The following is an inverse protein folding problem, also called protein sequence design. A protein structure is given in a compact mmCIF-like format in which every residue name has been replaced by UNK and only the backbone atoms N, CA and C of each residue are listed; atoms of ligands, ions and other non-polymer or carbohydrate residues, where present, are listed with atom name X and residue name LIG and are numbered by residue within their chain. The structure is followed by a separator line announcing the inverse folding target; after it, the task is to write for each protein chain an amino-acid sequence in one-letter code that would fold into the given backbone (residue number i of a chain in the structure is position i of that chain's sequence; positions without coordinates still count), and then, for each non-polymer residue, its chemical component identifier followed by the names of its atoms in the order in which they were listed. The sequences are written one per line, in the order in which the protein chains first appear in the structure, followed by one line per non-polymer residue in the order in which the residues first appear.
data_IF_972250183777
#
_entry.id   IF_972250183777
#
_cell.length_a   1.000
_cell.length_b   1.000
_cell.length_c   1.000
_cell.angle_alpha   90.00
_cell.angle_beta   90.00
_cell.angle_gamma   90.00
#
_symmetry.space_group_name_H-M   'P 1'
#
loop_
_entity.id
_entity.type
_entity.pdbx_description
1 polymer ?
#
# COMPACT_ATOMS: atom_id res chain seq x y z
N UNK A 1 -48.66 29.02 44.54
CA UNK A 1 -49.26 28.70 43.08
C UNK A 1 -48.06 28.97 42.22
N UNK A 2 -47.70 27.46 41.57
CA UNK A 2 -46.53 27.29 40.85
C UNK A 2 -44.97 27.61 41.02
N UNK A 3 -44.35 26.37 41.47
CA UNK A 3 -42.91 26.45 40.96
C UNK A 3 -42.77 26.20 38.91
N UNK A 4 -42.30 26.71 38.62
CA UNK A 4 -42.11 25.93 37.08
C UNK A 4 -40.42 26.81 36.51
N UNK A 5 -39.70 27.51 36.61
CA UNK A 5 -38.76 27.26 36.17
C UNK A 5 -37.69 26.58 35.58
N UNK A 6 -37.52 26.56 34.38
CA UNK A 6 -36.62 26.45 33.64
C UNK A 6 -35.21 25.24 33.35
N UNK A 7 -36.41 23.67 33.58
CA UNK A 7 -35.37 22.77 33.48
C UNK A 7 -35.05 22.62 31.69
N UNK A 8 -35.57 23.03 31.00
CA UNK A 8 -35.71 22.54 29.43
C UNK A 8 -34.08 23.68 28.89
N UNK A 9 -34.00 24.60 29.12
CA UNK A 9 -33.08 25.79 28.68
C UNK A 9 -31.33 25.19 28.52
N UNK A 10 -31.26 24.55 30.05
CA UNK A 10 -29.78 23.82 29.85
C UNK A 10 -29.59 22.81 28.90
N UNK A 11 -30.62 21.99 28.80
CA UNK A 11 -30.27 20.59 27.50
C UNK A 11 -30.37 20.76 26.44
N UNK A 12 -31.03 21.84 25.73
CA UNK A 12 -31.38 22.39 24.40
C UNK A 12 -29.64 22.64 24.15
N UNK A 13 -28.98 23.42 25.07
CA UNK A 13 -27.53 24.05 24.72
C UNK A 13 -26.51 22.86 24.74
N UNK A 14 -26.69 21.76 25.38
CA UNK A 14 -25.64 20.51 25.54
C UNK A 14 -26.40 19.66 24.41
N UNK A 15 -27.30 19.64 23.87
CA UNK A 15 -27.61 18.84 22.92
C UNK A 15 -26.98 19.75 21.71
N UNK A 16 -27.15 20.66 21.38
CA UNK A 16 -26.67 21.67 20.15
C UNK A 16 -24.83 21.36 20.36
N UNK A 17 -24.12 21.13 21.29
CA UNK A 17 -22.61 21.06 21.39
C UNK A 17 -22.39 20.08 21.21
N UNK A 18 -23.12 19.09 21.51
CA UNK A 18 -22.86 17.68 21.11
C UNK A 18 -23.11 17.40 19.85
N UNK A 19 -23.99 17.88 19.21
CA UNK A 19 -24.38 17.62 17.76
C UNK A 19 -22.76 18.66 17.17
N UNK A 20 -23.22 19.50 16.82
CA UNK A 20 -21.72 20.49 16.90
C UNK A 20 -20.36 19.79 17.30
N UNK A 21 -19.89 19.06 18.17
CA UNK A 21 -18.64 17.94 18.50
C UNK A 21 -18.43 17.04 17.55
N UNK A 22 -20.17 16.54 17.38
CA UNK A 22 -19.92 15.12 16.53
C UNK A 22 -19.79 15.55 14.98
N UNK A 23 -20.09 16.35 14.39
CA UNK A 23 -19.86 17.14 12.80
C UNK A 23 -18.70 17.53 13.03
N UNK A 24 -17.92 17.89 14.42
CA UNK A 24 -16.12 18.35 14.01
C UNK A 24 -15.38 16.83 13.69
N UNK A 25 -15.78 15.40 14.37
CA UNK A 25 -15.12 14.57 14.20
C UNK A 25 -15.60 13.92 12.87
N UNK A 26 -16.58 14.24 11.76
CA UNK A 26 -16.45 14.11 10.67
C UNK A 26 -15.77 14.31 9.45
N UNK A 27 -15.19 15.74 10.17
CA UNK A 27 -13.75 16.33 9.36
C UNK A 27 -12.59 15.61 9.73
N UNK A 28 -12.48 15.02 10.35
CA UNK A 28 -10.90 14.49 10.68
C UNK A 28 -10.97 13.01 9.92
N UNK A 29 -11.73 12.43 9.59
CA UNK A 29 -12.11 11.17 8.79
C UNK A 29 -11.96 11.15 7.20
N UNK A 30 -12.56 12.48 7.01
CA UNK A 30 -12.56 13.15 5.42
C UNK A 30 -10.90 13.49 5.40
N UNK A 31 -10.76 14.60 6.19
CA UNK A 31 -9.02 14.95 5.70
C UNK A 31 -8.06 14.24 6.25
N UNK A 32 -8.04 12.60 6.78
CA UNK A 32 -7.15 11.32 6.27
C UNK A 32 -7.29 10.76 4.70
N UNK A 33 -8.61 10.71 4.40
CA UNK A 33 -8.34 10.45 2.47
C UNK A 33 -7.78 11.91 2.10
N UNK A 34 -7.94 12.33 2.45
CA UNK A 34 -7.31 13.94 1.32
C UNK A 34 -5.95 13.74 0.94
N UNK A 35 -4.87 12.37 1.77
CA UNK A 35 -3.36 13.02 1.70
C UNK A 35 -3.19 11.59 1.06
N UNK A 36 -4.31 10.58 0.86
CA UNK A 36 -3.48 9.22 -0.24
C UNK A 36 -4.82 9.03 -0.13
N UNK A 37 -4.44 9.27 -2.03
CA UNK A 37 -5.50 8.78 -3.18
C UNK A 37 -5.91 7.41 -2.74
N UNK A 38 -7.03 6.81 -3.47
CA UNK A 38 -7.62 5.03 -2.87
C UNK A 38 -6.50 4.42 -2.66
N UNK A 39 -6.48 3.45 -2.05
CA UNK A 39 -5.77 2.22 -1.94
C UNK A 39 -6.30 1.24 -3.07
N UNK A 40 -5.49 0.85 -4.00
CA UNK A 40 -6.16 -0.29 -5.04
C UNK A 40 -5.22 -1.89 -4.42
N UNK A 41 -5.97 -2.56 -3.92
CA UNK A 41 -6.06 -3.99 -3.41
C UNK A 41 -6.36 -4.97 -4.67
N UNK A 42 -5.73 -5.93 -4.66
CA UNK A 42 -5.65 -6.64 -6.10
C UNK A 42 -5.07 -8.11 -5.55
N UNK A 43 -5.80 -8.96 -5.81
CA UNK A 43 -5.45 -10.71 -5.14
C UNK A 43 -5.19 -11.39 -6.18
N UNK A 44 -4.92 -12.34 -6.49
CA UNK A 44 -4.42 -13.33 -7.22
C UNK A 44 -5.97 -14.69 -6.80
N UNK A 45 -6.97 -14.87 -7.07
CA UNK A 45 -7.93 -15.84 -6.86
C UNK A 45 -6.92 -16.85 -6.94
N UNK A 46 -6.04 -17.10 -8.09
CA UNK A 46 -5.62 -18.83 -8.13
C UNK A 46 -4.44 -18.94 -7.37
N UNK A 47 -4.64 -18.71 -6.23
CA UNK A 47 -3.45 -18.51 -5.08
C UNK A 47 -4.31 -19.02 -3.91
N UNK A 48 -3.72 -20.03 -3.04
CA UNK A 48 -3.91 -20.40 -1.88
C UNK A 48 -3.24 -19.21 -0.75
N UNK A 49 -3.90 -18.35 -0.67
CA UNK A 49 -3.28 -16.92 0.18
C UNK A 49 -3.01 -17.68 1.58
N UNK A 50 -3.44 -18.26 2.31
CA UNK A 50 -3.20 -18.94 3.77
C UNK A 50 -1.98 -19.75 3.78
N UNK A 51 -1.04 -20.05 2.57
CA UNK A 51 -0.25 -20.52 2.36
C UNK A 51 1.03 -20.08 2.94
N UNK A 52 1.10 -18.35 2.60
CA UNK A 52 2.02 -17.03 2.78
C UNK A 52 2.36 -16.77 4.41
N UNK A 53 2.70 -17.45 5.09
CA UNK A 53 3.10 -16.87 6.52
C UNK A 53 3.88 -16.40 6.84
N UNK A 54 5.33 -17.08 6.40
CA UNK A 54 6.57 -16.50 6.50
C UNK A 54 6.96 -16.05 5.07
N UNK A 55 7.40 -14.83 5.54
CA UNK A 55 8.00 -13.49 4.26
C UNK A 55 8.99 -12.78 4.21
N UNK A 56 9.63 -12.57 2.97
CA UNK A 56 10.86 -11.48 3.63
C UNK A 56 10.71 -10.16 2.64
N UNK A 57 11.42 -9.01 3.41
CA UNK A 57 10.66 -7.97 2.62
C UNK A 57 11.61 -7.37 1.90
N UNK A 58 11.84 -6.59 1.16
CA UNK A 58 12.95 -6.44 0.33
C UNK A 58 13.16 -4.97 -0.23
N UNK A 59 14.13 -4.12 0.21
CA UNK A 59 14.24 -2.66 0.16
C UNK A 59 13.10 -2.47 -1.24
N UNK A 60 12.52 -1.40 -1.19
CA UNK A 60 11.79 -1.14 -2.00
C UNK A 60 12.42 -0.11 -2.80
N UNK A 61 12.06 -0.14 -4.72
CA UNK A 61 12.81 0.37 -5.62
C UNK A 61 12.37 1.97 -5.63
N UNK A 62 13.22 2.76 -5.28
CA UNK A 62 12.78 4.56 -5.45
C UNK A 62 13.75 5.19 -6.55
N UNK A 63 13.84 4.40 -7.37
CA UNK A 63 14.78 4.80 -8.61
C UNK A 63 13.85 5.63 -9.58
N UNK A 64 12.84 5.08 -9.69
CA UNK A 64 11.44 6.06 -10.37
C UNK A 64 10.98 6.92 -9.67
N UNK A 65 11.36 7.87 -8.56
CA UNK A 65 10.64 8.42 -7.67
C UNK A 65 11.64 9.66 -7.85
N UNK A 66 11.05 10.86 -8.26
CA UNK A 66 11.99 12.10 -8.55
C UNK A 66 11.58 13.15 -7.51
N UNK A 67 12.10 12.96 -6.05
CA UNK A 67 12.03 13.94 -5.02
C UNK A 67 13.81 14.11 -5.11
N UNK A 68 13.99 15.64 -4.22
CA UNK A 68 14.88 16.05 -3.99
C UNK A 68 14.82 16.43 -2.31
N UNK A 69 15.77 16.65 -1.69
CA UNK A 69 15.94 17.05 -0.52
C UNK A 69 15.72 16.63 0.74
N UNK A 70 14.43 17.58 1.03
CA UNK A 70 13.61 16.62 2.47
C UNK A 70 12.61 15.49 1.80
N UNK A 71 12.41 15.56 0.27
CA UNK A 71 11.10 14.98 -0.23
C UNK A 71 11.99 13.85 -0.39
N UNK A 72 12.97 13.40 -0.50
CA UNK A 72 13.90 12.35 -1.08
C UNK A 72 13.04 10.90 -0.01
N UNK A 73 13.07 9.67 -0.69
CA UNK A 73 12.53 8.91 -0.13
C UNK A 73 13.46 7.42 -0.19
N UNK A 74 13.43 6.73 1.34
CA UNK A 74 14.30 6.12 1.45
C UNK A 74 13.67 4.50 1.52
N UNK A 75 14.34 3.66 0.53
CA UNK A 75 13.91 2.18 -0.02
C UNK A 75 13.98 1.43 1.11
N UNK A 76 15.20 0.92 2.19
CA UNK A 76 15.09 0.37 3.48
C UNK A 76 14.38 0.95 4.62
N UNK A 77 13.68 2.17 4.71
CA UNK A 77 13.52 2.70 5.67
C UNK A 77 11.45 2.36 5.29
N UNK A 78 11.20 2.68 4.32
CA UNK A 78 9.90 1.45 3.72
C UNK A 78 9.91 -0.02 3.85
N UNK A 79 10.69 -0.31 3.41
CA UNK A 79 10.74 -1.79 3.69
C UNK A 79 10.74 -2.06 5.30
N UNK A 80 11.37 -1.42 5.86
CA UNK A 80 11.56 -1.65 7.84
C UNK A 80 10.01 -1.07 8.13
N UNK A 81 9.00 -0.05 7.69
CA UNK A 81 7.85 0.39 7.92
C UNK A 81 6.55 -0.68 7.71
N UNK A 82 7.07 -1.58 6.29
CA UNK A 82 6.22 -2.53 5.44
C UNK A 82 6.32 -3.73 6.69
N UNK A 83 7.34 -3.98 6.77
CA UNK A 83 7.88 -5.16 7.96
C UNK A 83 6.52 -5.12 8.95
N UNK A 84 6.89 -3.86 9.76
CA UNK A 84 6.07 -3.40 10.49
C UNK A 84 4.67 -3.79 11.01
N UNK A 85 3.86 -3.36 9.44
CA UNK A 85 2.36 -3.02 9.51
C UNK A 85 1.99 -4.65 9.26
N UNK A 86 3.19 -5.78 8.03
CA UNK A 86 3.06 -6.80 7.89
C UNK A 86 3.11 -7.75 9.08
N UNK A 87 3.94 -7.79 10.07
CA UNK A 87 3.93 -8.05 11.26
C UNK A 87 2.82 -8.12 12.15
N UNK A 88 2.35 -6.91 11.83
CA UNK A 88 1.51 -6.36 12.76
C UNK A 88 -0.26 -6.79 12.42
N UNK A 89 -0.22 -7.36 10.75
CA UNK A 89 -1.40 -7.91 10.00
C UNK A 89 -1.05 -9.72 10.43
N UNK A 90 -0.22 -10.46 11.14
CA UNK A 90 -0.04 -11.55 11.51
C UNK A 90 1.11 -12.82 10.08
N UNK A 91 1.64 -11.43 9.39
CA UNK A 91 3.15 -12.77 8.93
C UNK A 91 3.73 -12.89 9.74
N UNK A 92 4.72 -13.57 9.51
CA UNK A 92 6.17 -13.76 10.18
C UNK A 92 7.25 -13.62 8.66
N UNK A 93 7.63 -12.14 9.57
CA UNK A 93 8.49 -11.46 8.60
C UNK A 93 10.08 -11.53 9.59
N UNK A 94 10.75 -12.55 8.18
CA UNK A 94 12.50 -12.53 8.52
C UNK A 94 12.96 -10.93 8.78
N UNK A 95 13.73 -10.41 9.23
CA UNK A 95 14.35 -9.59 9.53
C UNK A 95 15.05 -9.37 8.31
N UNK A 96 14.81 -8.13 8.24
CA UNK A 96 16.17 -7.54 6.65
C UNK A 96 17.50 -7.49 6.68
N UNK A 97 18.12 -7.85 7.94
CA UNK A 97 19.72 -8.00 7.79
C UNK A 97 20.19 -9.84 7.74
N UNK A 98 19.15 -10.20 7.74
CA UNK A 98 19.01 -11.68 7.61
C UNK A 98 19.03 -11.83 6.32
N UNK A 99 18.06 -11.14 5.41
CA UNK A 99 18.25 -11.16 4.24
C UNK A 99 19.59 -10.77 2.66
N UNK A 100 19.59 -9.50 3.49
CA UNK A 100 21.06 -8.73 2.94
C UNK A 100 22.45 -9.79 3.52
N UNK A 101 22.43 -10.58 4.81
CA UNK A 101 23.26 -11.09 5.01
C UNK A 101 23.36 -12.78 3.86
N UNK A 102 22.48 -13.01 3.85
CA UNK A 102 22.07 -14.17 2.89
C UNK A 102 22.98 -13.85 1.26
N UNK A 103 22.37 -12.68 1.29
CA UNK A 103 22.45 -11.99 -0.59
C UNK A 103 24.21 -11.86 -0.59
N UNK A 104 24.65 -11.62 0.56
CA UNK A 104 25.95 -11.27 0.52
C UNK A 104 26.68 -12.42 0.62
N UNK A 105 26.52 -13.61 1.49
CA UNK A 105 27.02 -14.71 1.34
C UNK A 105 26.98 -15.56 -0.23
N UNK A 106 26.05 -15.32 -1.05
CA UNK A 106 25.48 -16.04 -1.76
C UNK A 106 26.19 -15.20 -3.07
N UNK A 107 26.80 -14.27 -3.19
CA UNK A 107 27.18 -13.07 -3.92
C UNK A 107 26.36 -12.39 -4.86
N UNK A 108 24.96 -12.37 -4.31
CA UNK A 108 24.20 -11.64 -5.17
C UNK A 108 23.61 -10.13 -4.62
N UNK A 109 22.78 -9.47 -5.76
CA UNK A 109 22.37 -8.05 -5.48
C UNK A 109 21.15 -7.99 -5.11
N UNK A 110 20.53 -7.49 -4.48
CA UNK A 110 18.93 -7.25 -4.81
C UNK A 110 18.15 -7.70 -5.87
N UNK A 111 18.54 -6.92 -6.68
CA UNK A 111 17.97 -6.72 -8.24
C UNK A 111 17.99 -8.50 -8.25
N UNK A 112 18.82 -9.38 -8.28
CA UNK A 112 19.07 -11.00 -8.39
C UNK A 112 18.12 -11.74 -8.00
N UNK A 113 17.25 -11.74 -6.86
CA UNK A 113 15.71 -11.66 -6.45
C UNK A 113 14.66 -11.48 -7.30
N UNK A 114 14.58 -10.97 -8.22
CA UNK A 114 13.68 -11.00 -9.44
C UNK A 114 13.85 -11.87 -10.56
N UNK A 115 15.07 -13.04 -10.67
CA UNK A 115 15.09 -13.93 -11.18
C UNK A 115 14.16 -15.58 -10.61
N UNK A 116 13.27 -16.16 -11.21
CA UNK A 116 12.62 -17.22 -10.25
C UNK A 116 13.89 -18.64 -9.83
N UNK A 117 14.91 -18.83 -10.50
CA UNK A 117 15.89 -20.06 -9.79
C UNK A 117 16.38 -18.90 -8.53
N UNK A 118 17.43 -17.90 -8.90
CA UNK A 118 17.59 -17.38 -7.42
C UNK A 118 16.62 -17.20 -6.65
N UNK A 119 15.50 -16.79 -6.24
CA UNK A 119 14.40 -16.05 -5.65
C UNK A 119 14.36 -17.65 -5.15
N UNK A 120 13.86 -18.84 -5.59
CA UNK A 120 13.29 -20.74 -5.03
C UNK A 120 14.56 -20.28 -4.52
N UNK A 121 15.88 -20.28 -4.77
CA UNK A 121 17.49 -20.53 -3.77
C UNK A 121 17.01 -19.92 -2.66
N UNK A 122 17.36 -18.70 -2.93
CA UNK A 122 17.36 -18.13 -1.44
C UNK A 122 15.66 -18.06 -0.30
N UNK A 123 14.68 -18.05 -1.04
CA UNK A 123 13.48 -18.41 -0.50
C UNK A 123 14.13 -19.93 0.17
N UNK A 124 14.38 -20.82 0.02
CA UNK A 124 14.65 -22.10 0.85
C UNK A 124 15.23 -21.60 1.87
N UNK A 125 17.18 -21.12 1.28
CA UNK A 125 18.05 -20.79 2.65
C UNK A 125 17.32 -20.19 3.97
N UNK A 126 16.30 -19.11 3.56
CA UNK A 126 15.62 -18.73 4.35
C UNK A 126 14.48 -18.88 4.77
N UNK A 127 13.95 -20.17 4.23
CA UNK A 127 12.94 -20.77 4.76
C UNK A 127 11.39 -19.96 4.83
N UNK A 128 11.43 -19.01 3.75
CA UNK A 128 10.12 -17.90 3.25
C UNK A 128 9.55 -18.93 2.18
N UNK A 129 8.13 -17.87 2.26
CA UNK A 129 7.25 -18.58 0.80
C UNK A 129 7.05 -17.58 -0.14
N UNK A 130 7.60 -16.65 0.12
CA UNK A 130 7.32 -15.19 -0.69
C UNK A 130 8.15 -13.56 -0.37
N UNK A 131 8.49 -13.29 -1.41
CA UNK A 131 8.97 -12.08 -1.30
C UNK A 131 8.37 -10.53 -1.20
N UNK A 132 8.66 -9.86 -0.61
CA UNK A 132 7.67 -8.69 -0.81
C UNK A 132 8.63 -7.82 -1.47
N UNK A 133 8.49 -7.09 -2.53
CA UNK A 133 8.91 -6.27 -3.59
C UNK A 133 7.86 -5.01 -3.47
N UNK A 134 8.50 -3.70 -3.34
CA UNK A 134 7.95 -2.80 -3.59
C UNK A 134 8.59 -1.67 -4.29
N UNK A 135 8.00 -0.86 -5.12
CA UNK A 135 8.69 0.29 -5.69
C UNK A 135 7.73 1.46 -5.41
N UNK A 136 8.76 2.84 -5.82
CA UNK A 136 7.96 4.46 -5.43
C UNK A 136 8.47 4.74 -6.87
N UNK A 137 7.32 5.36 -6.99
CA UNK A 137 7.73 6.25 -9.01
C UNK A 137 6.67 7.38 -8.53
N UNK A 138 6.83 8.54 -9.76
CA UNK A 138 6.34 9.44 -9.86
C UNK A 138 7.28 10.91 -9.03
N UNK A 139 6.74 12.11 -8.58
CA UNK A 139 7.15 12.75 -7.70
C UNK A 139 6.85 13.15 -6.76
N UNK A 140 7.03 14.23 -5.79
CA UNK A 140 6.81 14.42 -4.43
C UNK A 140 4.86 14.94 -4.14
N UNK A 141 4.68 15.44 -5.66
CA UNK A 141 3.18 16.17 -5.11
C UNK A 141 1.98 14.98 -6.51
N UNK A 142 2.75 13.86 -7.03
CA UNK A 142 2.54 12.77 -7.96
C UNK A 142 2.92 11.52 -8.02
N UNK A 143 2.45 10.34 -7.00
CA UNK A 143 3.64 9.67 -6.90
C UNK A 143 2.64 8.29 -6.71
N UNK A 144 3.18 6.80 -6.88
CA UNK A 144 2.46 6.00 -7.10
C UNK A 144 3.61 4.89 -5.91
N UNK A 145 3.24 4.47 -4.79
CA UNK A 145 3.74 2.77 -4.34
C UNK A 145 3.39 1.73 -4.87
N UNK A 146 3.75 0.80 -5.37
CA UNK A 146 3.52 -0.56 -4.97
C UNK A 146 3.88 -1.39 -4.42
N UNK A 147 3.31 -2.14 -3.63
CA UNK A 147 3.69 -3.54 -3.18
C UNK A 147 3.46 -4.56 -3.46
N UNK A 148 3.89 -5.75 -3.69
CA UNK A 148 3.56 -6.55 -4.21
C UNK A 148 4.34 -8.19 -3.21
N UNK A 149 3.55 -9.26 -3.29
CA UNK A 149 3.66 -10.69 -2.50
C UNK A 149 4.35 -11.23 -4.03
N UNK A 150 5.01 -12.05 -4.12
CA UNK A 150 5.26 -12.76 -4.99
C UNK A 150 6.02 -14.33 -4.32
N UNK A 151 5.31 -15.42 -4.85
CA UNK A 151 5.44 -16.41 -4.33
C UNK A 151 6.91 -17.28 -5.04
N UNK A 152 8.00 -17.50 -4.29
CA UNK A 152 9.13 -18.17 -4.26
C UNK A 152 9.43 -19.08 -5.12
N UNK A 153 9.07 -19.95 -5.47
CA UNK A 153 8.18 -21.27 -6.12
C UNK A 153 8.13 -21.02 -7.78
N UNK A 154 7.28 -20.25 -7.55
CA UNK A 154 6.65 -19.80 -9.30
C UNK A 154 7.05 -18.53 -9.63
N UNK A 155 7.25 -18.13 -9.15
CA UNK A 155 7.29 -16.00 -9.39
C UNK A 155 6.07 -15.42 -9.77
N UNK A 156 4.82 -15.95 -9.42
CA UNK A 156 3.72 -15.21 -9.65
C UNK A 156 3.28 -14.41 -8.68
N UNK A 157 2.79 -13.51 -8.71
CA UNK A 157 2.54 -12.48 -7.84
C UNK A 157 1.32 -12.85 -7.18
N UNK A 158 1.32 -12.82 -6.04
CA UNK A 158 0.49 -13.56 -5.23
C UNK A 158 -0.84 -12.76 -4.39
N UNK A 159 -0.80 -11.28 -4.12
CA UNK A 159 -1.12 -9.71 -4.30
C UNK A 159 -0.68 -8.62 -4.75
N UNK A 160 -0.86 -7.71 -4.54
CA UNK A 160 -0.43 -6.62 -5.08
C UNK A 160 -1.26 -5.21 -4.05
N UNK A 161 -0.62 -4.27 -3.83
CA UNK A 161 -1.18 -3.23 -3.27
C UNK A 161 -0.14 -2.26 -3.91
N UNK A 162 -1.62 -0.84 -4.51
CA UNK A 162 -1.28 0.10 -5.14
C UNK A 162 -1.61 1.41 -4.44
N UNK A 163 -1.16 2.27 -4.00
CA UNK A 163 -1.42 3.24 -3.77
C UNK A 163 -1.09 4.70 -4.62
N UNK A 164 -1.76 5.63 -4.57
CA UNK A 164 -1.77 6.35 -5.82
C UNK A 164 -2.32 7.91 -5.26
N UNK A 165 -0.97 8.82 -5.35
CA UNK A 165 -1.38 9.96 -4.62
C UNK A 165 -1.10 11.11 -6.34
N UNK A 166 -2.81 11.64 -6.26
CA UNK A 166 -2.45 12.99 -7.46
C UNK A 166 -2.16 12.54 -8.64
N UNK A 167 -2.59 11.40 -9.15
CA UNK A 167 -2.20 10.62 -10.54
C UNK A 167 -3.77 10.33 -11.21
N UNK A 168 -4.28 10.61 -12.22
CA UNK A 168 -5.58 10.41 -12.88
C UNK A 168 -5.80 8.88 -12.74
N UNK A 169 -6.47 7.99 -12.18
CA UNK A 169 -6.66 6.77 -12.02
C UNK A 169 -7.51 6.01 -13.27
N UNK A 170 -8.32 7.21 -13.71
CA UNK A 170 -9.59 6.75 -14.24
C UNK A 170 -9.14 6.89 -16.01
N UNK A 171 -7.60 7.66 -15.85
CA UNK A 171 -6.80 7.60 -17.68
C UNK A 171 -7.10 6.24 -18.98
N UNK A 172 -7.24 4.87 -18.24
CA UNK A 172 -7.43 4.01 -18.86
C UNK A 172 -8.72 3.57 -18.86
N UNK A 173 -9.56 4.23 -18.12
CA UNK A 173 -11.28 3.38 -18.03
C UNK A 173 -11.84 4.88 -19.06
N UNK A 174 -10.98 6.32 -19.21
CA UNK A 174 -11.68 7.26 -19.55
C UNK A 174 -11.28 7.07 -21.27
N UNK A 175 -10.27 6.38 -21.54
CA UNK A 175 -9.50 6.61 -22.80
C UNK A 175 -10.28 4.64 -23.25
N UNK A 176 -10.50 3.54 -22.45
CA UNK A 176 -11.49 2.58 -23.14
C UNK A 176 -12.80 3.05 -23.56
N UNK A 177 -13.60 3.99 -22.77
CA UNK A 177 -14.78 4.16 -23.10
C UNK A 177 -14.60 4.91 -24.12
N UNK A 178 -13.96 5.96 -24.55
CA UNK A 178 -13.73 6.88 -25.96
C UNK A 178 -12.96 5.66 -26.93
N UNK A 179 -12.37 5.04 -26.86
CA UNK A 179 -12.29 3.69 -28.03
C UNK A 179 -13.12 3.17 -27.99
N UNK A 180 -14.29 2.52 -27.28
CA UNK A 180 -15.41 2.18 -27.53
C UNK A 180 -16.41 2.94 -28.44
N UNK A 181 -16.45 3.99 -27.76
CA UNK A 181 -17.21 5.00 -28.70
C UNK A 181 -16.88 5.08 -30.04
N UNK A 182 -15.85 5.17 -30.37
CA UNK A 182 -14.79 6.11 -31.67
C UNK A 182 -15.55 4.40 -32.61
N UNK A 183 -14.97 3.39 -32.06
CA UNK A 183 -14.90 2.15 -33.12
C UNK A 183 -16.32 1.85 -33.08
N UNK A 184 -17.73 1.91 -31.93
CA UNK A 184 -18.88 1.83 -32.86
C UNK A 184 -19.38 3.07 -33.53
N UNK A 185 -18.80 4.09 -34.11
CA UNK A 185 -19.30 5.26 -35.06
C UNK A 185 -18.49 4.71 -36.31
N UNK A 186 -18.30 3.41 -36.29
CA UNK A 186 -17.80 2.74 -38.03
C UNK A 186 -16.22 3.57 -37.98
N UNK A 187 -15.04 3.99 -36.95
CA UNK A 187 -14.00 4.32 -37.12
C UNK A 187 -13.52 4.28 -38.26
N UNK A 188 -13.06 5.55 -38.76
CA UNK A 188 -12.62 6.02 -40.56
C UNK A 188 -11.03 6.67 -39.76
#
# INVERSE_FOLDING_TARGET
MAIFKNKYFSSISIIVVITFLSLLSGCMSAMLELQFGPVDVILNKNVEQSKYKRIAVVPYDVSGYDGMGRDKVSGPALADRYTFELMRAGFDVIERQRLESILKEQELSMTGLTDPKTSLKIGKILGVQGFVFGSVSGKPNAFSVMTKLIDTETGTTVWSIVITNNIEKNAIGKLRKTLDKYYARGGK
#
